data_IF_893655339576
#
_entry.id   IF_893655339576
#
_cell.length_a   1.000
_cell.length_b   1.000
_cell.length_c   1.000
_cell.angle_alpha   90.00
_cell.angle_beta   90.00
_cell.angle_gamma   90.00
#
_symmetry.space_group_name_H-M   'P 1'
#
loop_
_entity.id
_entity.type
_entity.pdbx_description
1 polymer ?
#
# COMPACT_ATOMS: atom_id res chain seq x y z
N UNK A 1 6.11 -22.26 11.60
CA UNK A 1 6.25 -20.66 11.68
C UNK A 1 4.41 -20.90 11.29
N UNK A 2 3.59 -20.46 11.33
CA UNK A 2 2.17 -20.01 10.60
C UNK A 2 2.07 -18.90 9.77
N UNK A 3 0.92 -18.87 8.70
CA UNK A 3 0.91 -18.10 7.74
C UNK A 3 0.72 -16.81 8.27
N UNK A 4 0.68 -16.82 9.04
CA UNK A 4 0.43 -15.01 10.04
C UNK A 4 2.12 -14.20 10.31
N UNK A 5 3.37 -15.44 10.64
CA UNK A 5 4.06 -15.59 11.16
C UNK A 5 5.36 -14.53 9.56
N UNK A 6 4.71 -15.57 8.22
CA UNK A 6 5.31 -15.11 7.12
C UNK A 6 4.24 -13.65 6.50
N UNK A 7 3.40 -13.29 7.11
CA UNK A 7 2.62 -11.89 6.39
C UNK A 7 3.63 -10.90 7.42
N UNK A 8 3.76 -11.29 8.58
CA UNK A 8 4.87 -10.48 9.07
C UNK A 8 6.09 -10.21 8.43
N UNK A 9 6.81 -11.35 8.06
CA UNK A 9 7.94 -11.12 7.21
C UNK A 9 8.36 -10.18 6.24
N UNK A 10 6.99 -10.70 5.57
CA UNK A 10 6.95 -9.77 4.49
C UNK A 10 6.63 -8.31 4.34
N UNK A 11 5.61 -8.31 5.61
CA UNK A 11 5.79 -6.84 5.73
C UNK A 11 6.95 -5.89 6.20
N UNK A 12 7.77 -6.51 7.43
CA UNK A 12 9.15 -5.94 7.66
C UNK A 12 10.15 -5.66 6.17
N UNK A 13 9.39 -6.78 5.11
CA UNK A 13 10.32 -6.29 3.96
C UNK A 13 10.02 -4.72 2.94
N UNK A 14 8.57 -4.72 3.05
CA UNK A 14 7.63 -3.82 2.73
C UNK A 14 8.09 -2.51 3.62
N UNK A 15 8.35 -2.48 4.60
CA UNK A 15 9.12 -1.37 5.24
C UNK A 15 8.09 -1.08 6.74
N UNK A 16 8.65 -0.18 7.24
CA UNK A 16 7.86 0.08 9.01
C UNK A 16 6.40 1.07 8.96
N UNK A 17 6.20 1.48 7.93
CA UNK A 17 4.42 1.86 8.21
C UNK A 17 3.61 0.60 7.61
N UNK A 18 4.25 -0.33 6.84
CA UNK A 18 3.37 -1.55 6.20
C UNK A 18 3.27 -2.34 7.14
N UNK A 19 4.64 -2.66 8.43
CA UNK A 19 4.31 -3.75 9.27
C UNK A 19 4.21 -3.08 10.17
N UNK A 20 3.73 -1.59 10.80
CA UNK A 20 3.01 -0.96 11.41
C UNK A 20 1.30 -1.26 10.84
N UNK A 21 0.89 -1.53 10.12
CA UNK A 21 -0.40 -1.66 8.98
C UNK A 21 -0.89 -3.07 9.55
N UNK A 22 0.13 -3.85 9.22
CA UNK A 22 -0.31 -5.33 9.42
C UNK A 22 -0.39 -5.75 10.78
N UNK A 23 0.56 -5.17 11.57
CA UNK A 23 -0.22 -5.36 13.68
C UNK A 23 -0.92 -5.03 13.62
N UNK A 24 -1.56 -3.58 13.30
CA UNK A 24 -3.04 -2.91 13.96
C UNK A 24 -3.81 -3.86 13.28
N UNK A 25 -3.73 -4.32 11.98
CA UNK A 25 -5.03 -5.24 11.69
C UNK A 25 -4.62 -6.70 11.95
N UNK A 26 -3.79 -7.40 12.34
CA UNK A 26 -3.00 -8.70 13.84
C UNK A 26 -4.76 -9.59 13.74
N UNK A 27 -4.95 -8.77 14.44
CA UNK A 27 -6.62 -10.29 14.61
C UNK A 27 -7.49 -9.89 14.04
N UNK A 28 -8.18 -9.08 12.95
CA UNK A 28 -8.91 -9.44 12.26
C UNK A 28 -8.14 -10.04 10.88
N UNK A 29 -6.98 -9.79 10.78
CA UNK A 29 -6.33 -11.23 9.42
C UNK A 29 -6.17 -12.09 9.90
N UNK A 30 -6.04 -12.49 11.26
CA UNK A 30 -6.45 -14.13 12.08
C UNK A 30 -7.64 -14.85 11.58
N UNK A 31 -8.06 -13.62 12.34
CA UNK A 31 -10.10 -13.97 11.60
C UNK A 31 -10.00 -14.53 10.34
N UNK A 32 -9.74 -13.45 9.14
CA UNK A 32 -9.84 -13.24 7.83
C UNK A 32 -9.21 -14.72 7.50
N UNK A 33 -8.21 -15.08 7.62
CA UNK A 33 -7.06 -16.13 7.41
C UNK A 33 -7.79 -17.74 8.08
N UNK A 34 -8.78 -17.70 9.18
CA UNK A 34 -9.68 -18.82 8.98
C UNK A 34 -10.78 -19.04 8.09
N UNK A 35 -11.59 -17.82 8.28
CA UNK A 35 -12.71 -17.79 7.73
C UNK A 35 -12.60 -17.41 6.36
N UNK A 36 -12.19 -16.53 5.49
CA UNK A 36 -11.92 -16.24 3.94
C UNK A 36 -10.26 -16.39 4.02
N UNK A 37 -9.89 -17.80 3.61
CA UNK A 37 -8.38 -18.21 3.46
C UNK A 37 -7.91 -17.16 1.90
N UNK A 38 -8.76 -16.91 1.12
CA UNK A 38 -8.79 -16.47 -0.32
C UNK A 38 -8.56 -15.22 0.19
N UNK A 39 -9.19 -14.57 0.83
CA UNK A 39 -8.77 -12.68 0.55
C UNK A 39 -7.43 -12.50 1.52
N UNK A 40 -7.46 -13.94 2.58
CA UNK A 40 -6.40 -13.34 3.41
C UNK A 40 -4.92 -13.91 2.32
N UNK A 41 -5.51 -14.35 1.03
CA UNK A 41 -3.83 -14.56 0.20
C UNK A 41 -3.86 -13.24 -0.59
N UNK A 42 -5.14 -12.57 -1.02
CA UNK A 42 -5.08 -11.46 -1.74
C UNK A 42 -4.47 -10.35 -1.03
N UNK A 43 -4.83 -10.20 0.22
CA UNK A 43 -4.11 -9.26 0.86
C UNK A 43 -2.78 -9.53 1.10
N UNK A 44 -2.12 -10.52 1.11
CA UNK A 44 -0.99 -11.11 1.50
C UNK A 44 -0.11 -10.81 0.46
N UNK A 45 -0.85 -11.16 -0.80
CA UNK A 45 0.12 -10.98 -2.27
C UNK A 45 -0.47 -9.58 -2.62
N UNK A 46 -0.87 -8.52 -2.00
CA UNK A 46 -0.77 -6.71 -2.43
C UNK A 46 0.56 -6.63 -1.23
N UNK A 47 0.32 -6.89 -0.17
CA UNK A 47 1.75 -6.53 0.84
C UNK A 47 3.25 -7.23 -0.10
N UNK A 48 2.76 -8.22 -0.22
CA UNK A 48 4.15 -9.22 -1.18
C UNK A 48 4.79 -7.86 -2.60
N UNK A 49 3.42 -7.80 -3.34
CA UNK A 49 3.95 -6.74 -4.22
C UNK A 49 4.33 -5.95 -4.19
N UNK A 50 3.97 -4.63 -2.52
CA UNK A 50 4.83 -3.64 -2.23
C UNK A 50 6.21 -3.89 -1.52
N UNK A 51 6.01 -5.23 -0.70
CA UNK A 51 7.71 -5.74 -0.59
C UNK A 51 8.73 -5.94 -1.69
N UNK A 52 8.10 -6.45 -2.85
CA UNK A 52 8.63 -6.90 -4.13
C UNK A 52 9.44 -5.14 -4.82
N UNK A 53 8.61 -4.37 -5.21
CA UNK A 53 8.85 -3.44 -6.20
C UNK A 53 9.61 -2.49 -4.86
N UNK A 54 9.83 -2.48 -3.62
CA UNK A 54 11.11 -1.83 -2.28
C UNK A 54 12.01 -2.50 -2.56
N UNK A 55 12.38 -3.73 -2.73
CA UNK A 55 13.64 -4.40 -2.87
C UNK A 55 14.14 -4.24 -4.35
N UNK A 56 13.51 -4.10 -4.89
CA UNK A 56 13.67 -4.28 -6.39
C UNK A 56 13.65 -2.41 -7.02
N UNK A 57 13.18 -1.45 -6.30
CA UNK A 57 13.43 -0.11 -6.31
C UNK A 57 14.83 0.44 -6.08
N UNK A 58 15.58 0.94 -7.85
CA UNK A 58 16.74 1.61 -7.65
C UNK A 58 16.59 2.95 -8.11
N UNK A 59 16.83 3.92 -7.46
CA UNK A 59 17.17 5.40 -7.95
C UNK A 59 15.25 5.64 -8.17
N UNK A 60 15.53 7.02 -9.56
CA UNK A 60 14.46 7.10 -9.44
C UNK A 60 13.29 6.10 -10.28
N UNK A 61 13.52 5.00 -11.16
CA UNK A 61 12.72 4.15 -11.96
C UNK A 61 11.99 3.52 -10.72
N UNK A 62 12.97 3.24 -10.04
CA UNK A 62 12.69 2.10 -8.77
C UNK A 62 11.08 3.01 -7.97
N UNK A 63 11.14 3.64 -7.78
CA UNK A 63 10.26 4.69 -7.42
C UNK A 63 9.19 4.93 -8.41
N UNK A 64 9.07 5.37 -9.42
CA UNK A 64 8.42 4.90 -10.09
C UNK A 64 7.73 3.85 -10.17
N UNK A 65 8.03 2.67 -10.27
CA UNK A 65 7.11 1.49 -10.47
C UNK A 65 6.25 1.42 -9.22
N UNK A 66 6.79 1.85 -8.07
CA UNK A 66 6.23 2.04 -6.58
C UNK A 66 4.91 2.84 -6.34
N UNK A 67 5.00 3.89 -7.61
CA UNK A 67 4.05 4.53 -7.17
C UNK A 67 2.89 4.24 -8.54
N UNK A 68 3.59 3.47 -9.45
CA UNK A 68 2.63 2.88 -10.14
C UNK A 68 1.72 1.89 -10.03
N UNK A 69 2.06 0.89 -8.74
CA UNK A 69 1.12 0.07 -8.24
C UNK A 69 0.54 0.99 -6.86
N UNK A 70 0.82 1.74 -6.36
CA UNK A 70 -0.03 2.38 -5.31
C UNK A 70 -1.06 3.41 -6.32
N UNK A 71 -0.78 3.77 -7.82
CA UNK A 71 -2.15 4.48 -8.55
C UNK A 71 -2.89 3.46 -9.13
N UNK A 72 -2.27 1.88 -9.31
CA UNK A 72 -3.43 0.88 -9.43
C UNK A 72 -4.24 0.65 -8.55
N UNK A 73 -3.45 0.39 -7.11
CA UNK A 73 -4.50 0.11 -6.03
C UNK A 73 -5.76 1.65 -5.40
N UNK A 74 -5.27 2.48 -5.64
CA UNK A 74 -5.83 4.06 -5.50
C UNK A 74 -6.90 3.97 -6.52
N UNK A 75 -7.02 3.36 -8.06
CA UNK A 75 -8.20 3.41 -8.97
C UNK A 75 -9.01 2.33 -8.67
N UNK A 76 -8.81 1.40 -8.04
CA UNK A 76 -9.58 0.41 -7.78
C UNK A 76 -10.09 0.32 -6.61
N UNK A 77 -9.46 1.51 -5.33
CA UNK A 77 -10.44 1.50 -4.21
C UNK A 77 -11.42 2.93 -4.42
N UNK A 78 -11.06 3.70 -5.85
CA UNK A 78 -11.78 4.91 -6.06
C UNK A 78 -13.11 4.46 -6.82
N UNK A 79 -13.16 3.44 -7.47
CA UNK A 79 -14.09 2.63 -8.16
C UNK A 79 -14.94 1.97 -7.54
N UNK A 80 -14.37 1.28 -6.14
CA UNK A 80 -15.01 0.36 -5.36
C UNK A 80 -15.80 1.37 -4.35
N UNK A 81 -15.50 2.80 -4.57
CA UNK A 81 -15.81 3.72 -3.28
C UNK A 81 -17.80 3.72 -3.15
N UNK A 82 -17.85 3.02 -1.83
CA UNK A 82 -19.61 3.30 -1.00
C UNK A 82 -19.92 3.69 -0.87
N UNK A 83 -18.70 4.93 -0.14
CA UNK A 83 -19.02 6.28 0.40
C UNK A 83 -18.03 7.46 -0.21
N UNK A 84 -18.12 8.67 0.14
CA UNK A 84 -18.38 10.21 -0.61
C UNK A 84 -17.06 9.85 0.12
N UNK A 85 -16.63 9.65 1.88
CA UNK A 85 -15.29 9.75 2.39
C UNK A 85 -14.33 9.04 1.83
N UNK A 86 -14.07 7.53 1.14
CA UNK A 86 -13.63 6.56 0.70
C UNK A 86 -13.14 7.60 -0.65
N UNK A 87 -14.17 7.79 -1.61
CA UNK A 87 -14.29 8.68 -2.84
C UNK A 87 -12.91 9.91 -2.93
N UNK A 88 -13.07 10.94 -1.48
CA UNK A 88 -12.25 11.75 -1.40
C UNK A 88 -10.90 11.50 -1.54
N UNK A 89 -10.84 10.64 -0.23
CA UNK A 89 -9.23 9.99 0.07
C UNK A 89 -8.50 9.26 -0.70
N UNK A 90 -9.30 8.56 -1.44
CA UNK A 90 -8.38 7.88 -3.17
C UNK A 90 -8.52 9.33 -3.97
N UNK A 91 -9.09 10.20 -4.35
CA UNK A 91 -8.86 11.59 -5.20
C UNK A 91 -7.57 11.92 -4.46
N UNK A 92 -7.24 12.66 -3.17
CA UNK A 92 -6.36 12.94 -2.66
C UNK A 92 -5.21 11.78 -2.95
N UNK A 93 -4.95 10.88 -2.51
CA UNK A 93 -3.73 9.78 -2.54
C UNK A 93 -3.64 9.82 -3.83
N UNK A 94 -4.52 10.03 -4.90
CA UNK A 94 -4.13 10.22 -6.74
C UNK A 94 -3.49 11.11 -7.12
N UNK A 95 -3.81 12.44 -6.48
CA UNK A 95 -3.14 13.95 -6.46
C UNK A 95 -1.76 13.89 -6.31
N UNK A 96 -1.91 13.21 -4.81
CA UNK A 96 -0.26 12.92 -4.63
C UNK A 96 0.76 11.97 -4.85
N UNK A 97 0.16 11.05 -5.58
CA UNK A 97 0.85 10.00 -6.40
C UNK A 97 1.19 10.66 -7.48
N UNK A 98 0.44 11.67 -8.45
CA UNK A 98 0.79 12.40 -9.70
C UNK A 98 1.83 13.44 -9.25
N UNK A 99 1.50 14.15 -8.10
CA UNK A 99 2.27 15.17 -7.65
C UNK A 99 4.29 14.37 -7.68
N UNK A 100 3.76 13.38 -7.19
CA UNK A 100 5.54 12.60 -7.02
C UNK A 100 6.11 12.24 -8.16
N UNK A 101 4.82 11.75 -8.82
CA UNK A 101 5.97 11.32 -10.33
C UNK A 101 6.20 11.93 -10.95
N UNK A 102 5.46 13.40 -11.24
CA UNK A 102 5.95 14.90 -11.93
C UNK A 102 7.60 15.74 -11.49
N UNK A 103 7.80 15.03 -10.09
CA UNK A 103 8.65 15.59 -8.72
C UNK A 103 9.91 14.67 -9.57
N UNK A 104 9.54 13.41 -9.32
CA UNK A 104 10.83 12.21 -9.38
C UNK A 104 11.46 12.69 -10.64
N UNK A 105 11.59 12.98 -12.00
CA UNK A 105 12.28 13.01 -13.15
C UNK A 105 13.27 14.74 -12.50
N UNK A 106 12.92 15.84 -11.60
CA UNK A 106 13.36 16.60 -11.24
C UNK A 106 14.35 16.62 -10.54
N UNK A 107 14.42 15.57 -9.45
CA UNK A 107 15.35 15.08 -9.12
C UNK A 107 16.85 14.51 -10.04
N UNK A 108 17.06 14.65 -11.20
CA UNK A 108 17.40 14.27 -11.80
C UNK A 108 19.11 15.76 -11.92
N UNK A 109 18.44 16.44 -12.20
CA UNK A 109 19.22 18.05 -12.45
C UNK A 109 19.47 18.67 -11.37
N UNK A 110 19.18 17.70 -10.35
CA UNK A 110 20.04 18.34 -8.77
C UNK A 110 20.93 18.02 -8.70
N UNK A 111 21.86 18.77 -8.20
CA UNK A 111 23.63 18.31 -7.62
C UNK A 111 22.69 17.05 -6.63
N UNK A 112 24.20 16.20 -6.09
CA UNK A 112 24.44 14.52 -5.67
C UNK A 112 23.68 14.74 -4.52
N UNK A 113 24.24 16.05 -3.54
CA UNK A 113 23.62 15.91 -2.03
C UNK A 113 22.04 16.31 -1.68
N UNK A 114 21.73 17.19 -2.78
CA UNK A 114 20.00 17.60 -2.77
C UNK A 114 19.03 17.09 -3.51
N UNK A 115 19.70 16.02 -4.32
CA UNK A 115 19.17 15.41 -4.97
C UNK A 115 18.90 13.62 -3.51
N UNK A 116 19.81 13.78 -2.92
CA UNK A 116 19.67 12.30 -2.15
C UNK A 116 19.16 12.31 -1.08
N UNK A 117 18.71 13.85 -0.28
CA UNK A 117 17.71 14.80 0.60
C UNK A 117 16.17 14.55 0.06
N UNK A 118 16.37 15.52 -1.10
CA UNK A 118 15.07 14.93 -2.13
C UNK A 118 14.58 13.73 -2.24
N UNK A 119 15.20 12.41 -2.35
CA UNK A 119 14.89 11.64 -2.57
C UNK A 119 14.26 10.41 -1.51
N UNK A 120 15.07 10.53 -0.31
CA UNK A 120 14.40 10.12 1.22
C UNK A 120 13.36 10.95 1.37
N UNK A 121 12.78 12.29 1.09
CA UNK A 121 11.62 12.89 1.53
C UNK A 121 10.36 12.56 0.27
N UNK A 122 10.57 12.24 -0.81
CA UNK A 122 9.72 11.21 -1.83
C UNK A 122 9.67 9.88 -1.40
N UNK A 123 10.70 9.16 -0.69
CA UNK A 123 10.63 7.51 -0.59
C UNK A 123 9.58 7.72 0.53
N UNK A 124 10.12 8.36 1.81
CA UNK A 124 9.27 8.94 3.08
C UNK A 124 7.36 8.90 2.64
N UNK A 125 7.09 9.84 1.34
CA UNK A 125 5.69 10.05 1.02
C UNK A 125 5.39 8.79 0.34
N UNK A 126 6.44 8.07 -0.20
CA UNK A 126 5.75 6.66 -1.31
C UNK A 126 5.44 5.57 0.14
N UNK A 127 6.43 5.58 1.23
CA UNK A 127 6.14 4.82 2.20
C UNK A 127 4.64 4.74 3.13
N UNK A 128 4.52 6.19 3.41
CA UNK A 128 3.41 6.32 3.98
C UNK A 128 1.76 6.62 3.08
N UNK A 129 2.05 7.12 1.90
CA UNK A 129 0.87 6.38 0.69
C UNK A 129 0.77 4.70 1.09
N UNK A 130 2.00 4.04 0.72
CA UNK A 130 1.76 2.73 1.09
C UNK A 130 1.35 2.00 2.56
N UNK A 131 1.37 2.41 3.05
CA UNK A 131 0.29 2.23 4.38
C UNK A 131 -1.11 2.53 4.41
N UNK A 132 -1.37 3.71 3.90
CA UNK A 132 -2.66 4.43 4.12
C UNK A 132 -3.68 3.54 3.06
N UNK A 133 -2.94 3.47 2.05
CA UNK A 133 -3.99 3.26 0.89
C UNK A 133 -4.21 1.38 1.36
N UNK A 134 -3.25 0.84 2.27
CA UNK A 134 -3.09 -0.74 2.06
C UNK A 134 -3.68 -1.03 3.83
N UNK A 135 -4.02 -0.04 4.45
CA UNK A 135 -5.09 0.20 5.66
C UNK A 135 -6.64 0.23 4.52
N UNK A 136 -6.39 1.25 4.18
CA UNK A 136 -7.69 1.72 3.42
C UNK A 136 -8.84 0.36 2.58
N UNK A 137 -7.58 -0.40 2.27
CA UNK A 137 -7.51 -1.79 1.11
C UNK A 137 -8.52 -2.70 2.42
N UNK A 138 -7.55 -2.79 3.21
CA UNK A 138 -7.86 -3.86 4.09
C UNK A 138 -9.56 -3.79 5.14
N UNK A 139 -9.67 -2.52 5.71
CA UNK A 139 -10.85 -1.99 5.54
C UNK A 139 -12.57 -2.54 5.09
N UNK A 140 -12.10 -2.12 3.35
CA UNK A 140 -13.00 -2.47 2.30
C UNK A 140 -12.79 -3.79 2.35
N UNK A 141 -11.83 -4.60 2.01
CA UNK A 141 -12.03 -6.24 2.15
C UNK A 141 -12.64 -6.60 2.80
N UNK A 142 -12.60 -6.22 4.48
CA UNK A 142 -13.04 -6.56 5.41
C UNK A 142 -14.60 -6.41 5.68
N UNK A 143 -14.50 -5.12 5.45
CA UNK A 143 -16.35 -4.74 5.55
C UNK A 143 -16.74 -5.72 4.34
N UNK A 144 -16.92 -5.41 3.56
CA UNK A 144 -17.12 -6.26 1.96
C UNK A 144 -17.32 -8.20 2.71
N UNK A 145 -16.13 -8.34 3.17
CA UNK A 145 -16.72 -9.84 3.89
C UNK A 145 -17.52 -10.25 4.93
N UNK A 146 -18.14 -9.38 5.88
CA UNK A 146 -18.67 -8.94 6.98
C UNK A 146 -20.24 -8.98 6.42
N UNK A 147 -20.27 -8.37 5.26
CA UNK A 147 -21.72 -7.94 4.50
C UNK A 147 -22.36 -9.42 3.47
N UNK A 148 -21.62 -9.57 3.03
CA UNK A 148 -21.70 -11.36 2.20
C UNK A 148 -22.53 -12.40 3.27
N UNK A 149 -21.70 -12.78 4.48
CA UNK A 149 -21.74 -13.24 5.52
C UNK A 149 -23.10 -13.22 6.16
N UNK A 150 -23.70 -11.79 5.71
CA UNK A 150 -25.34 -11.28 6.57
C UNK A 150 -26.35 -11.56 5.62
N UNK A 151 -26.31 -11.90 4.73
CA UNK A 151 -26.74 -12.02 3.20
C UNK A 151 -27.28 -13.62 3.00
N UNK A 152 -26.72 -14.71 3.39
CA UNK A 152 -26.99 -16.04 3.39
C UNK A 152 -27.58 -16.73 4.45
#
# INVERSE_FOLDING_TARGET
>A
MGKIGGLIKVATVAGPAILKVVKIYGPQLRTVMKENPELFAQIKGRIGRIAGAKTNAKGIKGNQERLSILREQTTYLYASANTPKMAEKARGWRSEIDQLEKALPLLEIMGSDAKKEEMKKVQTRIDRLSADILAATIDDDIEDAEVIDRDQ
#
